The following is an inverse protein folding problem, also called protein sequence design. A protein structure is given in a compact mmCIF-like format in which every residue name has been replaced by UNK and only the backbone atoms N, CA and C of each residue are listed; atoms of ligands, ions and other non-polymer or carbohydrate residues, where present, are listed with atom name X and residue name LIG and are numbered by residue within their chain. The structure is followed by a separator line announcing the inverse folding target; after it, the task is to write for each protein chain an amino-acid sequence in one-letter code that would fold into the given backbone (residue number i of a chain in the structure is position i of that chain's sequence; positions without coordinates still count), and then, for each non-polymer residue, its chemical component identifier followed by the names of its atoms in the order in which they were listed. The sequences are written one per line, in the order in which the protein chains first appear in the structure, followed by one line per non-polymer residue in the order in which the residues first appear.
data_IF_365614168017
#
_entry.id   IF_365614168017
#
_cell.length_a   1.000
_cell.length_b   1.000
_cell.length_c   1.000
_cell.angle_alpha   90.00
_cell.angle_beta   90.00
_cell.angle_gamma   90.00
#
_symmetry.space_group_name_H-M   'P 1'
#
loop_
_entity.id
_entity.type
_entity.pdbx_description
1 polymer ?
#
# COMPACT_ATOMS: atom_id res chain seq x y z
N UNK A 1 3.50 -15.61 -11.33
CA UNK A 1 4.91 -15.79 -11.13
C UNK A 1 4.52 -15.09 -9.68
N UNK A 2 5.24 -15.89 -8.65
CA UNK A 2 5.08 -15.06 -7.10
C UNK A 2 6.04 -13.64 -7.13
N UNK A 3 5.33 -12.37 -6.67
CA UNK A 3 6.78 -11.85 -6.40
C UNK A 3 7.61 -11.92 -5.60
N UNK A 4 8.82 -12.18 -6.07
CA UNK A 4 10.05 -12.42 -4.92
C UNK A 4 9.99 -11.65 -3.77
N UNK A 5 10.51 -11.82 -2.92
CA UNK A 5 10.69 -10.86 -1.57
C UNK A 5 11.52 -9.74 -1.87
N UNK A 6 12.42 -9.77 -2.88
CA UNK A 6 13.19 -9.12 -3.21
C UNK A 6 12.69 -8.02 -4.11
N UNK A 7 11.75 -8.71 -5.13
CA UNK A 7 11.09 -7.64 -6.13
C UNK A 7 10.71 -6.36 -4.80
N UNK A 8 9.62 -7.16 -4.08
CA UNK A 8 8.72 -6.32 -3.65
C UNK A 8 9.79 -5.22 -2.48
N UNK A 9 10.26 -5.40 -1.73
CA UNK A 9 11.33 -4.70 -1.15
C UNK A 9 12.05 -3.70 -1.97
N UNK A 10 12.71 -3.98 -3.18
CA UNK A 10 12.90 -3.20 -4.40
C UNK A 10 12.00 -2.15 -4.61
N UNK A 11 10.87 -2.26 -4.56
CA UNK A 11 9.46 -1.35 -4.97
C UNK A 11 9.34 -0.39 -3.65
N UNK A 12 9.45 -1.01 -3.00
CA UNK A 12 9.02 -0.45 -1.42
C UNK A 12 10.40 0.67 -1.27
N UNK A 13 11.66 0.35 -1.87
CA UNK A 13 12.65 1.46 -1.53
C UNK A 13 13.03 2.44 -2.59
N UNK A 14 12.39 1.86 -3.86
CA UNK A 14 11.94 2.80 -5.33
C UNK A 14 10.96 3.85 -4.57
N UNK A 15 9.65 3.27 -4.18
CA UNK A 15 8.61 4.09 -4.54
C UNK A 15 8.35 4.90 -3.26
N UNK A 16 8.52 4.42 -2.12
CA UNK A 16 8.73 4.78 -0.66
C UNK A 16 9.64 5.63 0.12
N UNK A 17 10.99 4.83 -0.69
CA UNK A 17 12.08 5.73 0.34
C UNK A 17 12.20 7.08 0.21
N UNK A 18 11.58 7.94 -0.25
CA UNK A 18 11.09 9.36 -0.12
C UNK A 18 10.50 9.90 1.56
N UNK A 19 9.82 8.64 2.25
CA UNK A 19 9.61 9.19 3.12
C UNK A 19 10.71 9.28 4.18
N UNK A 20 12.10 8.78 3.91
CA UNK A 20 13.16 8.36 5.09
C UNK A 20 13.45 7.31 5.79
N UNK A 21 12.17 6.42 5.30
CA UNK A 21 12.93 4.91 5.98
C UNK A 21 13.36 3.95 4.63
N UNK A 22 14.18 3.28 5.90
CA UNK A 22 15.51 2.49 4.65
C UNK A 22 14.92 1.03 5.03
N UNK A 23 13.75 0.97 4.19
CA UNK A 23 13.29 -0.43 4.22
C UNK A 23 14.02 -1.65 4.09
N UNK A 24 13.64 -2.51 5.32
CA UNK A 24 14.60 -4.04 5.46
C UNK A 24 14.26 -5.05 5.06
N UNK A 25 12.73 -5.47 5.71
CA UNK A 25 12.12 -6.45 5.55
C UNK A 25 10.66 -6.49 5.19
N UNK A 26 9.87 -7.17 4.32
CA UNK A 26 8.36 -7.09 4.33
C UNK A 26 8.31 -8.07 5.20
N UNK A 27 7.20 -7.85 6.31
CA UNK A 27 6.95 -8.80 7.46
C UNK A 27 5.50 -9.49 7.03
N UNK A 28 4.69 -8.99 6.71
CA UNK A 28 3.43 -9.00 6.39
C UNK A 28 2.91 -7.97 5.21
N UNK A 29 1.84 -8.81 4.63
CA UNK A 29 0.87 -7.53 4.04
C UNK A 29 -0.67 -7.73 4.17
N UNK A 30 -1.68 -7.31 3.82
CA UNK A 30 -2.61 -7.69 3.62
C UNK A 30 -3.39 -8.21 2.41
N UNK A 31 -4.78 -8.22 2.20
CA UNK A 31 -5.48 -8.38 0.73
C UNK A 31 -5.72 -6.99 0.51
N UNK A 32 -5.64 -6.13 0.78
CA UNK A 32 -5.82 -4.39 0.48
C UNK A 32 -4.38 -4.11 0.31
N UNK A 33 -3.19 -4.78 0.39
CA UNK A 33 -1.96 -4.09 -0.21
C UNK A 33 -1.29 -3.24 1.43
N UNK A 34 -1.95 -3.28 2.45
CA UNK A 34 -1.54 -2.94 3.19
C UNK A 34 -0.02 -3.05 4.00
N UNK A 35 0.56 -2.88 4.66
CA UNK A 35 1.98 -3.43 5.05
C UNK A 35 3.00 -3.32 6.38
N UNK A 36 2.97 -4.15 6.84
CA UNK A 36 3.93 -3.90 8.24
C UNK A 36 5.34 -4.49 7.59
N UNK A 37 6.66 -3.55 7.83
CA UNK A 37 7.59 -3.61 7.44
C UNK A 37 8.69 -3.47 8.31
N UNK A 38 9.59 -3.44 8.16
CA UNK A 38 10.97 -3.03 9.22
C UNK A 38 11.95 -2.25 8.61
N UNK A 39 12.67 -1.54 9.00
CA UNK A 39 13.31 -0.51 8.52
C UNK A 39 15.06 -1.42 9.07
N UNK A 40 16.15 -0.59 8.42
CA UNK A 40 17.47 -1.35 8.40
C UNK A 40 18.66 -1.21 10.20
N UNK A 41 17.49 -0.56 10.94
CA UNK A 41 17.51 -0.43 12.57
C UNK A 41 16.22 -0.95 13.42
N UNK A 42 15.37 -2.06 12.62
CA UNK A 42 15.05 -3.10 13.22
C UNK A 42 13.52 -2.34 13.80
N UNK A 43 13.42 -1.04 13.71
CA UNK A 43 12.15 -0.02 14.18
C UNK A 43 10.96 -1.22 12.94
N UNK A 44 9.83 -1.19 13.31
CA UNK A 44 8.59 -1.76 12.26
C UNK A 44 7.48 -0.16 11.92
N UNK A 45 7.00 -0.10 10.61
CA UNK A 45 6.63 0.48 10.13
C UNK A 45 4.83 0.06 9.86
N UNK A 46 4.10 0.89 9.77
CA UNK A 46 2.56 0.05 9.05
C UNK A 46 2.72 1.24 7.50
N UNK A 47 2.84 0.57 6.43
CA UNK A 47 2.39 1.15 5.23
C UNK A 47 0.73 0.93 4.67
N UNK A 48 0.19 2.15 4.95
CA UNK A 48 -1.19 2.05 4.35
C UNK A 48 -0.85 2.77 2.53
N UNK A 49 -1.29 2.09 1.74
CA UNK A 49 -0.89 2.31 0.33
C UNK A 49 -2.14 3.21 -0.22
N UNK A 50 -3.05 3.61 0.71
CA UNK A 50 -4.88 3.80 0.31
C UNK A 50 -4.76 5.42 0.95
N UNK A 51 -3.87 5.73 1.69
CA UNK A 51 -3.88 7.22 2.81
C UNK A 51 -2.51 7.52 1.98
N UNK A 52 -1.50 6.56 1.47
CA UNK A 52 -0.21 7.61 1.01
C UNK A 52 0.59 7.38 1.93
N UNK A 53 0.41 6.89 3.03
CA UNK A 53 1.11 6.93 4.44
C UNK A 53 2.15 5.64 4.96
N UNK A 54 3.13 6.28 5.49
CA UNK A 54 4.22 5.22 6.55
C UNK A 54 4.15 5.60 7.66
N UNK A 55 3.76 4.55 8.85
CA UNK A 55 3.84 5.36 10.39
C UNK A 55 4.36 4.15 10.80
N UNK A 56 5.28 5.19 11.63
CA UNK A 56 6.77 4.55 12.54
C UNK A 56 5.37 3.87 13.83
N UNK A 57 5.72 2.69 14.22
CA UNK A 57 5.25 1.76 15.29
C UNK A 57 6.29 1.39 16.30
N UNK A 58 7.43 1.80 16.09
CA UNK A 58 8.77 1.30 17.05
C UNK A 58 9.36 -0.11 17.26
N UNK A 59 9.27 -0.43 18.31
CA UNK A 59 9.63 -2.27 18.44
C UNK A 59 8.71 -2.78 18.23
N UNK A 60 8.89 -4.35 17.75
CA UNK A 60 7.92 -5.14 17.76
C UNK A 60 6.82 -5.57 18.64
N UNK A 61 6.86 -5.20 19.98
CA UNK A 61 5.92 -5.02 21.18
C UNK A 61 4.75 -3.89 20.53
N UNK A 62 5.06 -2.77 20.18
CA UNK A 62 4.37 -1.53 20.04
C UNK A 62 3.75 -2.07 18.49
N UNK A 63 4.84 -2.58 17.70
CA UNK A 63 3.70 -2.57 16.11
C UNK A 63 2.75 -4.01 16.84
N UNK A 64 2.73 -5.13 17.45
CA UNK A 64 2.02 -6.48 17.81
C UNK A 64 0.60 -5.10 18.38
N UNK A 65 0.82 -4.59 19.49
CA UNK A 65 -0.44 -3.58 19.93
C UNK A 65 -1.26 -3.17 19.19
N UNK A 66 0.10 -2.14 18.04
CA UNK A 66 -1.10 -1.97 16.73
C UNK A 66 -1.99 -2.30 16.04
N UNK A 67 -1.55 -3.57 15.69
CA UNK A 67 -2.05 -4.71 14.84
C UNK A 67 -3.05 -5.42 15.99
N UNK A 68 -3.30 -5.11 16.67
CA UNK A 68 -4.32 -5.83 17.77
C UNK A 68 -5.58 -4.54 18.04
N UNK A 69 -5.07 -3.50 17.70
CA UNK A 69 -6.37 -2.67 17.77
C UNK A 69 -7.51 -2.89 16.97
N UNK A 70 -8.29 -2.52 17.33
CA UNK A 70 -9.60 -2.83 16.50
C UNK A 70 -9.93 -2.14 15.33
N UNK A 71 -9.53 -1.06 15.15
CA UNK A 71 -9.68 -0.16 14.33
C UNK A 71 -8.80 -0.54 12.99
N UNK A 72 -7.30 -1.04 13.34
CA UNK A 72 -6.41 -1.86 12.69
C UNK A 72 -6.82 -2.79 12.37
N UNK A 73 -7.21 -4.17 12.97
CA UNK A 73 -8.03 -4.77 12.16
C UNK A 73 -8.78 -4.71 10.99
N UNK A 74 -9.82 -3.89 11.44
CA UNK A 74 -10.94 -3.52 10.46
C UNK A 74 -10.40 -2.92 8.70
N UNK A 75 -9.31 -2.26 9.01
CA UNK A 75 -8.67 -1.82 8.31
C UNK A 75 -8.07 -2.80 7.43
N UNK A 76 -7.26 -3.51 8.54
CA UNK A 76 -6.22 -4.57 7.70
C UNK A 76 -7.22 -5.72 6.77
N UNK A 77 -7.96 -5.97 7.77
CA UNK A 77 -9.11 -7.34 7.11
C UNK A 77 -9.81 -6.93 5.83
N UNK A 78 -10.49 -5.59 6.04
CA UNK A 78 -11.34 -5.01 5.44
C UNK A 78 -12.63 -6.19 4.69
N UNK A 79 -13.34 -6.68 5.74
CA UNK A 79 -13.76 -8.37 5.15
C UNK A 79 -14.82 -7.60 4.42
N UNK A 80 -15.72 -6.55 4.41
CA UNK A 80 -16.73 -6.09 3.72
C UNK A 80 -16.19 -6.43 1.75
N UNK A 81 -15.18 -5.33 1.78
CA UNK A 81 -14.56 -5.20 0.80
C UNK A 81 -14.10 -6.26 0.29
N UNK A 82 -13.18 -6.93 0.77
CA UNK A 82 -12.37 -8.18 0.29
C UNK A 82 -13.23 -9.28 0.13
N UNK A 83 -14.99 -9.55 0.56
CA UNK A 83 -15.84 -10.15 0.72
C UNK A 83 -16.53 -10.00 -0.81
N UNK A 84 -16.66 -8.42 -1.04
CA UNK A 84 -17.59 -7.82 -2.60
C UNK A 84 -16.23 -8.27 -3.39
N UNK A 85 -15.23 -7.99 -3.56
CA UNK A 85 -14.68 -7.68 -4.62
C UNK A 85 -14.73 -9.50 -4.64
N UNK A 86 -14.23 -10.42 -3.90
CA UNK A 86 -13.92 -11.79 -4.58
C UNK A 86 -15.24 -12.36 -5.18
N UNK A 87 -16.22 -12.11 -4.71
CA UNK A 87 -17.68 -12.46 -5.42
C UNK A 87 -17.56 -11.61 -6.47
N UNK A 88 -17.09 -10.67 -6.94
CA UNK A 88 -17.31 -9.57 -8.11
C UNK A 88 -15.64 -9.87 -9.42
N UNK A 89 -14.94 -10.00 -9.00
CA UNK A 89 -13.78 -10.32 -9.53
C UNK A 89 -13.09 -12.06 -9.63
N UNK A 90 -13.38 -12.62 -8.23
CA UNK A 90 -12.82 -13.76 -8.04
C UNK A 90 -11.30 -13.08 -6.66
N UNK A 91 -10.94 -14.50 -6.20
CA UNK A 91 -9.83 -14.23 -5.31
C UNK A 91 -8.59 -14.06 -6.37
N UNK A 92 -7.91 -13.16 -5.34
CA UNK A 92 -6.26 -12.91 -6.40
C UNK A 92 -5.58 -14.42 -6.78
N UNK A 93 -4.99 -14.11 -7.23
CA UNK A 93 -3.97 -15.05 -7.55
C UNK A 93 -2.65 -14.57 -6.41
N UNK A 94 -1.55 -15.82 -6.81
CA UNK A 94 -0.57 -15.41 -6.12
C UNK A 94 0.26 -14.27 -6.32
N UNK A 95 0.30 -13.49 -5.59
CA UNK A 95 0.97 -12.01 -5.85
C UNK A 95 0.34 -11.03 -6.19
N UNK A 96 -1.06 -11.11 -6.13
CA UNK A 96 -1.94 -10.23 -6.38
C UNK A 96 -2.39 -9.92 -4.96
N UNK A 97 -3.24 -8.69 -4.84
CA UNK A 97 -4.40 -7.94 -3.91
C UNK A 97 -5.09 -7.45 -4.74
N UNK A 98 -6.39 -6.96 -3.95
CA UNK A 98 -7.22 -5.84 -4.32
C UNK A 98 -6.48 -4.89 -3.95
N UNK A 99 -7.08 -3.78 -5.13
CA UNK A 99 -6.97 -2.01 -4.19
C UNK A 99 -8.05 -1.42 -4.96
N UNK A 100 -7.94 -0.32 -5.14
CA UNK A 100 -8.71 1.12 -5.97
C UNK A 100 -8.58 1.09 -6.68
N UNK A 101 -9.42 0.92 -7.75
CA UNK A 101 -8.44 1.83 -9.57
C UNK A 101 -7.66 3.31 -8.95
N UNK A 102 -7.10 3.56 -9.71
CA UNK A 102 -6.18 4.78 -9.13
C UNK A 102 -6.60 6.16 -9.61
N UNK A 103 -7.71 5.97 -10.16
CA UNK A 103 -8.96 7.53 -9.77
C UNK A 103 -9.79 7.67 -8.67
N UNK A 104 -10.05 6.10 -8.67
CA UNK A 104 -11.09 6.14 -7.25
C UNK A 104 -9.90 6.50 -5.60
N UNK A 105 -8.46 5.79 -5.61
CA UNK A 105 -7.78 6.69 -4.80
C UNK A 105 -7.63 7.67 -4.50
N UNK A 106 -7.58 8.15 -6.01
CA UNK A 106 -7.18 10.07 -5.20
C UNK A 106 -8.89 10.65 -4.94
N UNK A 107 -9.75 9.70 -6.19
CA UNK A 107 -11.28 10.56 -5.47
C UNK A 107 -11.60 10.26 -3.97
N UNK A 108 -10.89 9.22 -3.15
CA UNK A 108 -11.81 8.73 -1.83
C UNK A 108 -12.67 7.82 -2.14
N UNK A 109 -13.18 7.24 -3.04
CA UNK A 109 -14.30 6.16 -3.55
C UNK A 109 -14.34 5.29 -3.28
N UNK A 110 -14.34 4.69 -1.89
CA UNK A 110 -14.26 3.20 -1.30
C UNK A 110 -15.46 2.46 -2.24
N UNK A 111 -15.86 2.37 -3.23
CA UNK A 111 -17.06 1.59 -3.27
C UNK A 111 -16.72 0.48 -3.74
N UNK A 112 -17.24 -0.91 -3.53
CA UNK A 112 -16.54 -1.52 -4.01
C UNK A 112 -16.64 -2.62 -5.51
N UNK A 113 -17.52 -1.36 -6.20
CA UNK A 113 -17.20 -1.01 -7.90
C UNK A 113 -15.89 -1.08 -8.21
N UNK A 114 -15.51 -0.03 -7.48
CA UNK A 114 -14.12 1.06 -7.62
C UNK A 114 -12.76 -0.11 -7.42
N UNK A 115 -12.92 -1.33 -6.86
CA UNK A 115 -12.01 -2.49 -7.04
C UNK A 115 -11.56 -3.38 -7.88
N UNK A 116 -10.02 -3.23 -7.95
CA UNK A 116 -9.56 -3.90 -8.73
C UNK A 116 -8.65 -4.96 -8.19
N UNK A 117 -8.45 -6.24 -8.88
CA UNK A 117 -7.24 -7.31 -8.87
C UNK A 117 -5.92 -6.42 -9.26
N UNK A 118 -4.79 -6.34 -8.44
CA UNK A 118 -3.47 -5.77 -9.27
C UNK A 118 -2.39 -6.39 -8.61
N UNK A 119 -0.97 -6.63 -9.79
CA UNK A 119 0.22 -7.12 -8.35
C UNK A 119 0.45 -6.19 -7.27
N UNK A 120 1.24 -6.96 -6.21
CA UNK A 120 1.36 -6.00 -4.90
C UNK A 120 2.48 -5.17 -5.47
N UNK A 121 3.11 -5.23 -6.09
CA UNK A 121 4.48 -4.39 -6.75
C UNK A 121 4.41 -3.46 -7.18
N UNK A 122 3.43 -4.09 -8.44
CA UNK A 122 2.98 -2.47 -9.13
C UNK A 122 1.96 -1.62 -8.37
N UNK A 123 1.07 -2.35 -7.11
CA UNK A 123 0.55 -1.43 -6.51
C UNK A 123 1.36 -0.70 -5.68
N UNK A 124 2.68 -1.03 -5.38
CA UNK A 124 3.64 -0.18 -4.61
C UNK A 124 3.88 0.76 -4.67
N UNK A 125 4.70 0.64 -6.22
CA UNK A 125 5.20 1.49 -7.51
C UNK A 125 3.96 2.77 -7.54
N UNK A 126 2.79 2.14 -7.77
CA UNK A 126 1.91 3.06 -8.39
C UNK A 126 1.32 3.94 -6.75
N UNK A 127 0.99 3.72 -6.10
CA UNK A 127 0.51 3.79 -4.47
C UNK A 127 1.46 5.12 -4.43
N UNK A 128 3.01 4.57 -4.39
CA UNK A 128 4.74 5.50 -3.51
C UNK A 128 3.99 6.54 -4.49
N UNK A 129 4.50 6.59 -5.93
CA UNK A 129 4.69 7.57 -6.76
C UNK A 129 3.42 8.58 -6.85
N UNK A 130 1.92 8.04 -6.63
CA UNK A 130 0.67 9.30 -6.68
C UNK A 130 1.21 9.74 -4.98
N UNK A 131 1.16 9.31 -3.97
CA UNK A 131 1.48 10.00 -2.70
C UNK A 131 2.80 10.75 -2.55
N UNK A 132 3.92 10.13 -3.13
CA UNK A 132 5.25 11.19 -3.23
C UNK A 132 4.60 12.61 -3.99
N UNK A 133 3.91 12.28 -5.31
CA UNK A 133 3.84 13.67 -6.43
C UNK A 133 2.20 14.40 -5.30
N UNK A 134 1.59 14.37 -4.44
CA UNK A 134 0.39 14.47 -3.73
C UNK A 134 0.68 15.85 -2.11
N UNK A 135 1.88 14.65 -1.51
CA UNK A 135 1.93 15.20 -0.34
C UNK A 135 2.12 16.27 0.18
N UNK A 136 2.47 17.14 -0.39
CA UNK A 136 2.66 18.73 -0.14
C UNK A 136 1.21 19.74 -0.54
N UNK A 137 0.51 18.78 -1.38
CA UNK A 137 -1.07 19.71 -1.87
C UNK A 137 -1.66 19.94 -0.15
N UNK A 138 -2.07 20.72 -0.01
CA UNK A 138 -3.68 21.08 0.69
C UNK A 138 -4.61 19.98 0.85
N UNK A 139 -5.20 19.98 1.55
CA UNK A 139 -6.48 19.96 1.64
C UNK A 139 -7.14 20.19 0.18
N UNK A 140 -8.09 19.58 -0.29
CA UNK A 140 -9.10 19.99 -1.47
C UNK A 140 -8.30 20.70 -2.86
N UNK A 141 -6.94 20.36 -2.75
CA UNK A 141 -6.21 21.31 -4.15
C UNK A 141 -6.79 20.23 -5.08
N UNK A 142 -6.38 20.81 -5.97
CA UNK A 142 -6.65 19.83 -7.82
C UNK A 142 -5.33 19.25 -7.85
N UNK A 143 -5.62 17.95 -7.76
CA UNK A 143 -4.53 17.08 -7.73
C UNK A 143 -4.44 16.93 -9.76
N UNK A 144 -2.76 17.03 -9.73
CA UNK A 144 -2.41 16.87 -11.15
C UNK A 144 -0.98 15.51 -11.42
N UNK A 145 -1.30 15.13 -11.90
CA UNK A 145 -0.35 13.40 -11.39
C UNK A 145 0.31 13.65 -13.11
N UNK A 146 1.70 13.54 -13.04
CA UNK A 146 2.51 13.37 -13.73
C UNK A 146 2.95 11.85 -14.05
N UNK A 147 2.73 11.06 -15.46
CA UNK A 147 2.97 10.03 -15.96
C UNK A 147 4.96 9.95 -15.87
N UNK A 148 5.32 8.78 -14.78
CA UNK A 148 6.73 8.94 -14.50
C UNK A 148 6.63 7.91 -15.74
N UNK A 149 7.23 8.75 -16.98
CA UNK A 149 7.32 7.99 -18.53
C UNK A 149 9.22 8.55 -18.48
N UNK A 150 9.91 8.28 -17.43
CA UNK A 150 11.58 8.20 -18.00
C UNK A 150 11.70 7.04 -18.41
N UNK A 151 12.35 7.17 -19.67
CA UNK A 151 13.06 6.65 -20.45
C UNK A 151 13.54 5.32 -20.10
N UNK A 152 13.04 4.32 -20.98
CA UNK A 152 13.88 2.83 -21.56
C UNK A 152 14.07 3.61 -22.95
N UNK A 153 15.65 4.31 -23.08
CA UNK A 153 16.12 4.07 -24.48
C UNK A 153 16.82 3.13 -24.10
#
# INVERSE_FOLDING_TARGET
MTPSPAALLNALRSAWGWTGVEFAEVIAHSLMGHMLVTDRHGAFHYLDPDVGAVIALGDEAAARAHMALEETQVVWQADALVSAAAARLGPPAMGEVYSLRPQALIAGDYSPDMLIRIDLVDLIYLSGDIARQIRDLPDGAPVRLRSSTEGID
#
